data_IF_957484257355
#
_entry.id   IF_957484257355
#
_cell.length_a   1.000
_cell.length_b   1.000
_cell.length_c   1.000
_cell.angle_alpha   90.00
_cell.angle_beta   90.00
_cell.angle_gamma   90.00
#
_symmetry.space_group_name_H-M   'P 1'
#
loop_
_entity.id
_entity.type
_entity.pdbx_description
1 polymer ?
#
# COMPACT_ATOMS: atom_id res chain seq x y z
N UNK A 1 -3.64 -11.46 -8.05
CA UNK A 1 -2.56 -11.38 -8.30
C UNK A 1 -1.60 -11.47 -6.92
N UNK A 2 -1.69 -11.22 -5.41
CA UNK A 2 -1.04 -11.69 -4.83
C UNK A 2 -2.21 -12.73 -3.62
N UNK A 3 -2.83 -12.45 -3.31
CA UNK A 3 -4.16 -12.95 -2.53
C UNK A 3 -4.68 -14.33 -3.28
N UNK A 4 -5.20 -14.62 -3.85
CA UNK A 4 -6.28 -15.22 -4.85
C UNK A 4 -5.02 -15.60 -6.42
N UNK A 5 -3.50 -15.54 -6.19
CA UNK A 5 -2.90 -16.30 -7.52
C UNK A 5 -3.43 -16.36 -8.53
N UNK A 6 -4.42 -15.58 -8.82
CA UNK A 6 -4.46 -15.02 -10.49
C UNK A 6 -3.85 -13.71 -10.73
N UNK A 7 -3.06 -13.57 -11.61
CA UNK A 7 -2.54 -12.14 -12.18
C UNK A 7 -3.48 -11.09 -13.37
N UNK A 8 -4.32 -10.81 -12.62
CA UNK A 8 -5.45 -10.00 -12.98
C UNK A 8 -5.01 -8.46 -13.58
N UNK A 9 -4.00 -8.21 -12.46
CA UNK A 9 -3.17 -6.78 -12.38
C UNK A 9 -1.36 -6.68 -12.54
N UNK A 10 -1.56 -5.91 -13.53
CA UNK A 10 0.13 -6.06 -14.28
C UNK A 10 0.66 -4.49 -13.89
N UNK A 11 -0.45 -3.84 -13.34
CA UNK A 11 0.32 -2.10 -13.20
C UNK A 11 1.58 -2.10 -12.46
N UNK A 12 2.02 -1.08 -12.16
CA UNK A 12 2.97 -0.79 -11.10
C UNK A 12 2.73 -0.08 -10.11
N UNK A 13 2.02 -0.54 -8.52
CA UNK A 13 1.13 -0.26 -7.74
C UNK A 13 1.55 1.64 -7.30
N UNK A 14 3.13 1.34 -6.83
CA UNK A 14 3.71 2.65 -6.64
C UNK A 14 3.56 3.88 -7.37
N UNK A 15 3.81 3.51 -8.11
CA UNK A 15 4.28 4.94 -9.72
C UNK A 15 2.61 6.07 -9.62
N UNK A 16 1.67 5.79 -9.30
CA UNK A 16 0.34 6.61 -9.51
C UNK A 16 -0.01 7.51 -8.06
N UNK A 17 1.00 6.76 -6.98
CA UNK A 17 0.70 7.51 -5.73
C UNK A 17 2.08 8.39 -5.21
N UNK A 18 3.25 8.32 -6.15
CA UNK A 18 4.30 8.86 -5.48
C UNK A 18 3.88 10.57 -5.67
N UNK A 19 3.03 11.08 -6.39
CA UNK A 19 3.31 12.40 -6.23
C UNK A 19 1.95 13.44 -5.62
N UNK A 20 0.64 11.96 -4.51
CA UNK A 20 -0.10 12.54 -4.47
C UNK A 20 0.57 12.79 -3.03
N UNK A 21 -0.08 14.03 -2.10
CA UNK A 21 0.28 14.62 -0.97
C UNK A 21 -0.45 13.81 0.20
N UNK A 22 -0.12 12.43 0.47
CA UNK A 22 -0.49 11.86 1.42
C UNK A 22 0.99 11.63 1.71
N UNK A 23 0.52 11.10 3.36
CA UNK A 23 1.82 11.44 4.56
C UNK A 23 1.14 10.54 5.60
N UNK A 24 1.88 10.38 6.93
CA UNK A 24 1.41 8.90 8.07
C UNK A 24 0.00 8.58 8.41
N UNK A 25 -0.58 10.05 8.51
CA UNK A 25 -1.64 10.17 8.59
C UNK A 25 -2.77 9.51 7.64
N UNK A 26 -2.47 9.44 6.68
CA UNK A 26 -3.16 9.41 5.57
C UNK A 26 -3.46 7.69 5.53
N UNK A 27 -1.87 7.27 5.80
CA UNK A 27 -2.02 5.75 5.88
C UNK A 27 -2.19 5.00 6.79
N UNK A 28 -2.34 5.50 8.19
CA UNK A 28 -2.51 5.18 9.28
C UNK A 28 -4.13 5.38 9.30
N UNK A 29 -4.76 6.19 8.54
CA UNK A 29 -5.99 6.21 8.67
C UNK A 29 -6.66 4.89 7.59
N UNK A 30 -6.02 4.87 6.03
CA UNK A 30 -6.18 4.06 5.19
C UNK A 30 -6.50 2.53 6.08
N UNK A 31 -5.18 2.31 7.01
CA UNK A 31 -5.14 0.91 7.56
C UNK A 31 -5.67 0.57 8.18
N UNK A 32 -6.59 1.38 9.13
CA UNK A 32 -7.76 1.17 9.89
C UNK A 32 -8.96 1.04 9.78
N UNK A 33 -9.18 1.54 8.66
CA UNK A 33 -10.33 1.58 7.56
C UNK A 33 -10.31 0.15 6.62
N UNK A 34 -9.34 -0.48 6.35
CA UNK A 34 -8.75 -1.64 5.72
C UNK A 34 -9.07 -2.47 6.66
N UNK A 35 -8.76 -2.54 7.46
CA UNK A 35 -8.23 -3.37 9.11
C UNK A 35 -10.03 -4.27 9.34
N UNK A 36 -10.72 -2.68 9.46
CA UNK A 36 -12.42 -2.89 10.49
C UNK A 36 -12.88 -3.48 9.02
N UNK A 37 -12.78 -3.11 7.28
CA UNK A 37 -13.68 -3.81 6.51
C UNK A 37 -12.86 -5.04 6.14
N UNK A 38 -11.56 -5.60 6.43
CA UNK A 38 -11.38 -6.95 6.57
C UNK A 38 -11.71 -8.00 7.17
N UNK A 39 -11.88 -7.69 8.66
CA UNK A 39 -12.56 -8.32 10.03
C UNK A 39 -14.00 -8.06 9.70
N UNK A 40 -14.74 -7.16 9.10
CA UNK A 40 -15.79 -6.91 9.11
C UNK A 40 -16.49 -8.41 8.25
N UNK A 41 -15.31 -8.28 7.02
CA UNK A 41 -16.36 -8.68 6.02
C UNK A 41 -15.55 -10.30 5.30
N UNK A 42 -14.55 -10.71 6.09
CA UNK A 42 -13.76 -11.99 5.52
C UNK A 42 -13.07 -12.30 6.94
N UNK A 43 -12.38 -13.78 6.54
CA UNK A 43 -11.92 -14.68 7.71
C UNK A 43 -10.98 -15.30 7.27
N UNK A 44 -9.78 -16.43 8.23
CA UNK A 44 -8.82 -17.12 7.42
C UNK A 44 -7.84 -17.07 6.60
N UNK A 45 -7.40 -17.86 6.13
CA UNK A 45 -5.43 -17.22 6.01
C UNK A 45 -5.26 -16.21 4.85
N UNK A 46 -6.24 -16.08 4.30
CA UNK A 46 -6.64 -14.80 3.19
C UNK A 46 -6.73 -13.42 3.80
N UNK A 47 -7.63 -13.41 4.54
CA UNK A 47 -7.87 -12.07 5.05
C UNK A 47 -6.30 -12.17 6.09
N UNK A 48 -5.95 -12.43 6.81
CA UNK A 48 -4.57 -12.78 7.62
C UNK A 48 -3.63 -12.01 6.59
N UNK A 49 -3.62 -12.81 5.61
CA UNK A 49 -2.22 -12.56 4.42
C UNK A 49 -2.83 -10.94 4.07
N UNK A 50 -4.02 -10.46 3.86
CA UNK A 50 -4.38 -9.27 3.22
C UNK A 50 -3.86 -8.14 4.26
N UNK A 51 -3.84 -8.15 5.62
CA UNK A 51 -3.82 -7.62 6.21
C UNK A 51 -2.15 -7.05 6.48
N UNK A 52 -1.64 -8.44 6.66
CA UNK A 52 -0.06 -8.46 6.66
C UNK A 52 0.50 -7.26 5.35
N UNK A 53 -0.14 -7.81 4.11
CA UNK A 53 0.64 -7.38 3.12
C UNK A 53 0.15 -5.56 3.28
N UNK A 54 -1.15 -5.35 3.37
CA UNK A 54 -1.52 -4.31 3.46
C UNK A 54 -0.71 -3.08 4.36
N UNK A 55 -0.25 -3.48 5.55
CA UNK A 55 0.83 -3.26 6.37
C UNK A 55 2.36 -2.90 5.72
N UNK A 56 2.16 -4.00 5.34
CA UNK A 56 4.10 -3.65 4.63
C UNK A 56 3.89 -2.96 3.09
N UNK A 57 2.81 -2.71 2.59
CA UNK A 57 2.50 -1.77 1.21
C UNK A 57 2.27 -0.31 2.00
N UNK A 58 2.00 -0.27 2.74
CA UNK A 58 1.66 1.31 3.79
C UNK A 58 3.25 1.44 4.00
N UNK A 59 3.90 1.02 4.59
CA UNK A 59 5.28 1.33 5.29
C UNK A 59 6.08 1.11 4.33
N UNK A 60 6.35 0.60 2.74
CA UNK A 60 6.95 0.49 2.00
C UNK A 60 6.72 1.82 1.33
N UNK A 61 5.51 2.21 0.62
CA UNK A 61 4.71 3.32 0.05
C UNK A 61 5.44 4.65 1.01
N UNK A 62 4.85 4.94 2.20
CA UNK A 62 5.82 5.92 2.59
C UNK A 62 7.19 6.36 2.68
N UNK A 63 8.08 5.39 2.69
CA UNK A 63 9.65 5.32 2.50
C UNK A 63 9.35 5.60 1.40
N UNK A 64 9.50 5.14 0.51
CA UNK A 64 9.79 5.67 -0.85
C UNK A 64 9.14 7.13 -1.12
N UNK A 65 8.28 7.38 -0.42
CA UNK A 65 7.55 8.66 -0.98
C UNK A 65 8.17 9.85 -0.61
N UNK A 66 8.74 9.77 0.96
CA UNK A 66 9.58 10.41 1.69
C UNK A 66 10.91 10.36 1.08
N UNK A 67 11.61 9.37 0.82
CA UNK A 67 12.58 9.50 0.40
C UNK A 67 12.67 10.15 -1.21
N UNK A 68 11.87 9.89 -2.05
CA UNK A 68 11.50 10.97 -3.49
C UNK A 68 11.31 11.98 -3.38
N UNK A 69 10.69 12.46 -2.41
CA UNK A 69 10.36 13.89 -1.85
C UNK A 69 11.96 14.29 -0.98
N UNK A 70 12.53 13.57 -0.90
CA UNK A 70 13.71 14.31 -0.35
C UNK A 70 15.13 14.57 -1.42
N UNK A 71 14.68 13.83 -2.57
CA UNK A 71 16.57 13.58 -3.35
C UNK A 71 15.28 13.99 -4.85
N UNK A 72 14.79 14.76 -5.39
CA UNK A 72 13.82 15.34 -6.16
C UNK A 72 14.24 15.42 -8.01
N UNK A 73 16.18 15.24 -7.15
CA UNK A 73 16.91 15.15 -8.66
C UNK A 73 16.54 13.94 -9.10
N UNK A 74 16.37 12.89 -8.63
CA UNK A 74 16.26 11.38 -8.84
C UNK A 74 14.56 10.84 -9.15
N UNK A 75 13.92 11.73 -9.45
CA UNK A 75 12.78 12.04 -10.53
C UNK A 75 13.12 11.78 -12.07
N UNK A 76 14.04 11.43 -12.28
CA UNK A 76 14.35 11.09 -14.09
C UNK A 76 15.16 9.44 -14.20
N UNK A 77 13.95 8.74 -14.25
CA UNK A 77 14.09 7.40 -14.43
C UNK A 77 12.79 6.78 -15.17
#
# INVERSE_FOLDING_TARGET
TILIGEQSYMGAPFRPHKDLPVDQAHFDRWLLLFRDTVNELFEGPAADLALTNAERMADMFMERITFFRAHPQRHIQ
#
